data_IF_368941154373
#
_entry.id   IF_368941154373
#
_cell.length_a   1.000
_cell.length_b   1.000
_cell.length_c   1.000
_cell.angle_alpha   90.00
_cell.angle_beta   90.00
_cell.angle_gamma   90.00
#
_symmetry.space_group_name_H-M   'P 1'
#
loop_
_entity.id
_entity.type
_entity.pdbx_description
1 polymer ?
#
# COMPACT_ATOMS: atom_id res chain seq x y z
N UNK A 1 -21.17 -4.48 -4.17
CA UNK A 1 -19.39 -4.49 -3.50
C UNK A 1 -19.46 -5.69 -2.70
N UNK A 2 -18.60 -6.38 -3.37
CA UNK A 2 -17.60 -7.69 -2.51
C UNK A 2 -16.83 -7.15 -1.80
N UNK A 3 -16.90 -7.48 -0.60
CA UNK A 3 -15.88 -7.29 0.43
C UNK A 3 -14.91 -8.07 0.23
N UNK A 4 -13.95 -8.19 -0.72
CA UNK A 4 -13.18 -9.48 -0.23
C UNK A 4 -11.96 -8.66 0.69
N UNK A 5 -12.09 -9.17 2.02
CA UNK A 5 -10.20 -8.97 2.51
C UNK A 5 -9.41 -9.68 2.60
N UNK A 6 -8.35 -9.50 1.84
CA UNK A 6 -7.48 -10.80 1.36
C UNK A 6 -6.59 -10.02 2.43
N UNK A 7 -7.00 -11.40 3.56
CA UNK A 7 -6.33 -11.83 4.84
C UNK A 7 -5.24 -13.28 4.13
N UNK A 8 -4.07 -12.40 2.98
CA UNK A 8 -3.73 -13.95 3.03
C UNK A 8 -1.99 -13.43 4.13
N UNK A 9 -1.95 -14.60 5.28
CA UNK A 9 -1.75 -14.52 6.05
C UNK A 9 -0.50 -14.38 6.40
N UNK A 10 0.14 -13.52 5.72
CA UNK A 10 1.78 -13.01 5.81
C UNK A 10 2.22 -12.31 6.62
N UNK A 11 1.40 -11.54 7.85
CA UNK A 11 1.26 -10.86 8.99
C UNK A 11 0.09 -10.43 9.96
N UNK A 12 0.38 -10.70 11.10
CA UNK A 12 -0.46 -10.81 11.79
C UNK A 12 -1.39 -9.88 12.32
N UNK A 13 -1.12 -8.78 11.94
CA UNK A 13 -1.70 -6.81 12.22
C UNK A 13 -1.80 -6.55 10.57
N UNK A 14 -1.76 -6.97 9.71
CA UNK A 14 -2.11 -6.44 8.72
C UNK A 14 -3.54 -5.48 8.66
N UNK A 15 -3.55 -4.01 8.36
CA UNK A 15 -4.99 -3.39 8.33
C UNK A 15 -5.75 -4.18 7.01
N UNK A 16 -6.63 -4.00 7.13
CA UNK A 16 -7.83 -3.93 5.60
C UNK A 16 -7.37 -2.74 4.61
N UNK A 17 -7.24 -2.98 3.18
CA UNK A 17 -6.98 -1.89 2.45
C UNK A 17 -7.60 -0.66 2.29
N UNK A 18 -9.41 -0.78 2.86
CA UNK A 18 -10.29 0.05 2.60
C UNK A 18 -10.06 0.87 3.85
N UNK A 19 -9.13 0.84 5.11
CA UNK A 19 -9.25 1.60 5.96
C UNK A 19 -8.73 2.69 5.09
N UNK A 20 -7.40 2.61 4.36
CA UNK A 20 -6.52 3.67 3.85
C UNK A 20 -7.44 4.45 2.68
N UNK A 21 -8.15 3.10 1.59
CA UNK A 21 -8.92 4.34 0.49
C UNK A 21 -10.00 4.81 0.59
N UNK A 22 -11.06 4.92 1.73
CA UNK A 22 -11.69 5.93 1.98
C UNK A 22 -11.17 7.10 1.90
N UNK A 23 -10.30 7.49 3.45
CA UNK A 23 -9.42 8.53 3.45
C UNK A 23 -8.64 9.40 2.35
N UNK A 24 -8.24 8.43 1.62
CA UNK A 24 -7.55 8.65 -0.04
C UNK A 24 -8.35 9.65 -1.20
N UNK A 25 -9.51 8.55 -0.98
CA UNK A 25 -10.93 9.08 -2.16
C UNK A 25 -11.19 10.52 -1.21
N UNK A 26 -11.58 11.12 -0.21
CA UNK A 26 -12.37 11.46 0.40
C UNK A 26 -11.27 13.21 0.31
N UNK A 27 -9.57 12.91 0.59
CA UNK A 27 -9.20 13.88 1.09
C UNK A 27 -8.13 14.04 -0.03
N UNK A 28 -8.29 13.95 -1.35
CA UNK A 28 -7.12 13.82 -2.08
C UNK A 28 -7.72 13.84 -3.01
N UNK A 29 -7.20 14.48 -4.60
CA UNK A 29 -7.84 14.74 -6.10
C UNK A 29 -7.30 13.41 -7.03
N UNK A 30 -7.64 12.91 -7.91
CA UNK A 30 -7.05 11.66 -8.43
C UNK A 30 -5.54 12.58 -9.23
N UNK A 31 -4.42 11.66 -9.20
CA UNK A 31 -2.99 11.67 -8.92
C UNK A 31 -2.16 12.36 -7.82
N UNK A 32 -2.95 13.02 -6.75
CA UNK A 32 -2.55 13.16 -4.90
C UNK A 32 -1.86 12.73 -4.47
N UNK A 33 -1.10 12.70 -3.79
CA UNK A 33 -0.23 12.27 -3.37
C UNK A 33 -0.35 12.06 -1.66
N UNK A 34 -0.09 10.88 -1.25
CA UNK A 34 -0.07 10.27 0.41
C UNK A 34 1.17 10.23 0.77
N UNK A 35 1.71 10.55 2.33
CA UNK A 35 2.90 10.15 2.42
C UNK A 35 2.37 9.27 3.93
N UNK A 36 3.68 8.51 3.79
CA UNK A 36 3.37 7.09 5.08
C UNK A 36 4.34 6.88 5.48
N UNK A 37 4.99 7.55 6.72
CA UNK A 37 6.07 7.43 7.18
C UNK A 37 6.15 5.82 8.15
N UNK A 38 5.24 5.22 8.29
CA UNK A 38 5.25 3.53 9.42
C UNK A 38 4.43 2.76 8.14
N UNK A 39 4.95 2.48 7.07
CA UNK A 39 4.32 1.45 5.98
C UNK A 39 3.63 0.01 6.46
N UNK A 40 4.75 -0.62 7.22
CA UNK A 40 4.84 -1.72 7.97
C UNK A 40 4.67 -2.69 6.64
N UNK A 41 3.93 -3.43 5.97
CA UNK A 41 3.32 -4.04 5.20
C UNK A 41 3.16 -3.94 3.86
N UNK A 42 2.93 -2.18 3.89
CA UNK A 42 2.82 -1.65 2.69
C UNK A 42 1.12 -1.31 2.29
N UNK A 43 -0.13 -1.93 3.10
CA UNK A 43 -1.28 -1.46 2.82
C UNK A 43 -1.87 0.40 2.35
N UNK A 44 -0.87 1.20 3.04
CA UNK A 44 -1.49 2.30 2.20
C UNK A 44 -1.08 2.60 0.42
N UNK A 45 0.55 1.93 0.35
CA UNK A 45 0.89 1.73 -0.83
C UNK A 45 -0.62 0.94 -2.20
N UNK A 46 -0.72 -0.12 -1.91
CA UNK A 46 -1.97 -0.78 -2.25
C UNK A 46 -3.23 0.10 -2.65
N UNK A 47 -3.33 0.70 -1.30
CA UNK A 47 -4.48 1.67 -1.26
C UNK A 47 -4.44 2.65 -2.31
N UNK A 48 -3.35 3.51 -2.41
CA UNK A 48 -3.19 4.64 -3.16
C UNK A 48 -3.28 4.12 -4.62
N UNK A 49 -2.64 2.73 -5.24
CA UNK A 49 -2.33 2.17 -5.99
C UNK A 49 -3.91 2.13 -7.20
N UNK A 50 -4.44 1.54 -6.20
CA UNK A 50 -6.21 1.24 -6.62
C UNK A 50 -6.66 2.60 -6.24
N UNK A 51 -6.58 3.65 -6.00
CA UNK A 51 -7.55 4.90 -6.15
C UNK A 51 -6.42 5.94 -6.99
N UNK A 52 -5.57 5.55 -7.65
CA UNK A 52 -4.87 6.28 -8.45
C UNK A 52 -3.69 7.45 -8.14
N UNK A 53 -3.76 7.14 -6.64
CA UNK A 53 -2.54 8.21 -6.17
C UNK A 53 -1.36 7.31 -6.07
N UNK A 54 -0.86 8.54 -5.95
CA UNK A 54 0.75 8.32 -5.53
C UNK A 54 1.44 7.37 -4.29
N UNK A 55 1.96 7.02 -3.46
CA UNK A 55 2.49 7.03 -2.10
C UNK A 55 3.87 7.10 -1.95
N UNK A 56 4.32 7.95 -0.97
CA UNK A 56 5.49 7.53 -0.86
C UNK A 56 5.39 7.54 0.86
N UNK A 57 6.15 5.89 0.92
CA UNK A 57 5.95 5.49 1.99
C UNK A 57 7.70 5.03 2.88
N UNK A 58 7.96 5.25 3.58
CA UNK A 58 9.06 4.73 4.80
C UNK A 58 8.93 3.76 5.48
N UNK A 59 9.79 2.64 5.91
CA UNK A 59 9.55 1.83 6.61
C UNK A 59 11.11 1.45 7.40
N UNK A 60 11.20 1.41 8.56
CA UNK A 60 12.97 1.51 9.61
C UNK A 60 13.43 -0.48 9.19
N UNK A 61 12.14 -1.24 9.43
CA UNK A 61 12.52 -2.40 9.29
C UNK A 61 12.76 -3.62 8.26
N UNK A 62 13.82 -3.77 7.29
CA UNK A 62 13.62 -3.76 5.91
C UNK A 62 13.39 -5.09 5.38
N UNK A 63 12.63 -6.22 6.83
CA UNK A 63 11.65 -7.34 6.33
C UNK A 63 10.29 -6.81 5.95
N UNK A 64 9.93 -5.41 6.54
CA UNK A 64 8.63 -4.91 5.97
C UNK A 64 8.40 -4.49 4.75
N UNK A 65 9.59 -3.68 4.37
CA UNK A 65 10.25 -3.27 3.37
C UNK A 65 10.09 -4.50 2.28
N UNK A 66 10.68 -4.89 2.35
CA UNK A 66 10.77 -6.57 1.41
C UNK A 66 9.28 -6.99 0.85
N UNK A 67 8.56 -6.94 2.35
CA UNK A 67 7.23 -7.39 2.06
C UNK A 67 6.38 -6.25 1.50
N UNK A 68 6.26 -4.98 1.74
CA UNK A 68 5.37 -4.27 1.15
C UNK A 68 5.63 -4.34 -0.46
N UNK A 69 7.22 -4.55 -1.28
CA UNK A 69 7.60 -4.80 -2.38
C UNK A 69 6.74 -5.76 -2.87
N UNK A 70 6.92 -7.06 -2.42
CA UNK A 70 6.31 -8.46 -2.78
C UNK A 70 4.87 -8.30 -3.32
N UNK A 71 4.01 -7.39 -2.16
CA UNK A 71 2.94 -7.57 -2.17
C UNK A 71 2.67 -6.55 -3.04
N UNK A 72 3.22 -5.08 -3.46
CA UNK A 72 3.14 -4.32 -4.71
C UNK A 72 2.88 -4.78 -5.76
N UNK A 73 4.31 -5.84 -6.25
CA UNK A 73 4.58 -6.38 -7.20
C UNK A 73 3.36 -7.10 -7.89
N UNK A 74 3.14 -7.85 -6.83
CA UNK A 74 1.77 -8.77 -6.61
C UNK A 74 0.71 -8.28 -7.00
N UNK A 75 -0.12 -7.40 -6.73
CA UNK A 75 -0.87 -6.27 -6.82
C UNK A 75 -1.20 -6.06 -8.34
N UNK A 76 -0.18 -5.30 -8.06
CA UNK A 76 0.36 -4.83 -9.75
C UNK A 76 0.67 -5.47 -10.58
N UNK A 77 1.12 -6.27 -10.53
CA UNK A 77 1.84 -7.17 -11.99
C UNK A 77 3.36 -6.41 -12.55
N UNK A 78 4.07 -5.54 -11.85
CA UNK A 78 4.89 -4.71 -12.03
C UNK A 78 6.19 -5.03 -11.20
N UNK A 79 7.28 -4.59 -11.33
CA UNK A 79 8.73 -4.95 -10.75
C UNK A 79 8.85 -3.60 -10.32
N UNK A 80 9.37 -3.72 -8.91
CA UNK A 80 9.86 -2.51 -7.67
C UNK A 80 11.11 -2.13 -8.74
N UNK A 81 11.85 -0.84 -8.64
CA UNK A 81 13.18 -0.47 -9.20
C UNK A 81 13.77 0.54 -7.92
N UNK A 82 15.16 0.22 -8.29
CA UNK A 82 15.21 0.68 -7.54
C UNK A 82 15.99 2.04 -7.88
N UNK A 83 15.82 3.25 -7.70
CA UNK A 83 16.31 4.43 -8.19
C UNK A 83 17.22 5.02 -7.47
N UNK A 84 18.27 5.45 -8.56
CA UNK A 84 19.93 5.58 -8.02
C UNK A 84 20.48 7.06 -7.79
#
# INVERSE_FOLDING_TARGET
MNQQGEQDGIHPTQKPVEIFARPIQYHTGPGGICAEPFSGSGTQIIAAEQQGRRCFAMEIEPKFVQVAIERWEAFTGLKAERED
#
